data_IF_029359049202
#
_entry.id   IF_029359049202
#
_cell.length_a   1.000
_cell.length_b   1.000
_cell.length_c   1.000
_cell.angle_alpha   90.00
_cell.angle_beta   90.00
_cell.angle_gamma   90.00
#
_symmetry.space_group_name_H-M   'P 1'
#
loop_
_entity.id
_entity.type
_entity.pdbx_description
1 polymer ?
#
# COMPACT_ATOMS: atom_id res chain seq x y z
N UNK A 1 25.12 28.12 18.41
CA UNK A 1 23.51 28.13 18.31
C UNK A 1 22.99 28.29 16.83
N UNK A 2 23.15 27.43 16.15
CA UNK A 2 22.55 27.42 14.93
C UNK A 2 21.11 27.55 14.82
N UNK A 3 20.07 28.23 14.76
CA UNK A 3 18.39 27.88 14.60
C UNK A 3 18.40 28.82 13.29
N UNK A 4 17.07 28.04 12.14
CA UNK A 4 17.28 28.42 11.21
C UNK A 4 17.63 27.68 10.05
N UNK A 5 16.62 26.68 9.94
CA UNK A 5 16.08 26.23 8.10
C UNK A 5 14.91 25.07 8.06
N UNK A 6 14.08 25.24 9.17
CA UNK A 6 13.03 24.82 8.64
C UNK A 6 11.62 24.84 7.82
N UNK A 7 11.45 26.01 7.54
CA UNK A 7 10.95 26.41 6.68
C UNK A 7 10.96 26.03 5.46
N UNK A 8 12.22 26.11 4.66
CA UNK A 8 12.77 25.68 3.30
C UNK A 8 12.82 24.14 2.96
N UNK A 9 12.90 23.63 4.02
CA UNK A 9 12.21 22.22 3.91
C UNK A 9 10.98 22.22 3.63
N UNK A 10 10.14 22.19 4.56
CA UNK A 10 8.29 22.16 4.14
C UNK A 10 7.76 23.00 2.78
N UNK A 11 8.74 23.78 2.09
CA UNK A 11 7.96 24.38 0.64
C UNK A 11 8.59 23.02 -0.26
N UNK A 12 9.79 23.12 -0.21
CA UNK A 12 10.12 21.75 -1.05
C UNK A 12 9.47 20.50 -0.87
N UNK A 13 9.18 19.69 0.08
CA UNK A 13 8.11 18.44 -0.21
C UNK A 13 6.74 18.76 -0.68
N UNK A 14 5.91 20.58 -0.57
CA UNK A 14 4.71 20.85 -0.94
C UNK A 14 4.75 20.70 -2.45
N UNK A 15 5.77 20.76 -3.40
CA UNK A 15 6.22 21.02 -4.52
C UNK A 15 6.45 19.61 -5.29
N UNK A 16 7.58 18.71 -4.30
CA UNK A 16 7.58 17.58 -4.91
C UNK A 16 5.79 16.47 -4.48
N UNK A 17 5.23 16.71 -3.98
CA UNK A 17 4.01 16.23 -4.13
C UNK A 17 3.28 16.30 -4.85
N UNK A 18 3.46 17.76 -5.17
CA UNK A 18 1.81 17.79 -6.54
C UNK A 18 2.53 17.71 -7.77
N UNK A 19 4.10 16.99 -8.13
CA UNK A 19 4.93 16.77 -8.83
C UNK A 19 4.56 14.96 -9.53
N UNK A 20 4.28 14.50 -8.18
CA UNK A 20 3.61 13.01 -8.45
C UNK A 20 2.39 12.89 -8.41
N UNK A 21 1.35 13.84 -7.78
CA UNK A 21 -0.21 13.99 -7.99
C UNK A 21 -0.36 13.99 -9.40
N UNK A 22 0.10 14.01 -10.46
CA UNK A 22 -0.05 14.80 -11.70
C UNK A 22 -0.17 13.09 -12.59
N UNK A 23 -1.49 12.75 -12.72
CA UNK A 23 -1.42 11.51 -14.23
C UNK A 23 -1.13 12.30 -15.17
N UNK A 24 -0.44 11.85 -16.13
CA UNK A 24 -0.29 11.76 -17.75
C UNK A 24 -0.58 10.91 -18.45
N UNK A 25 -0.32 11.01 -19.46
CA UNK A 25 -0.58 10.14 -20.62
C UNK A 25 0.83 9.04 -20.60
N UNK A 26 2.10 9.44 -20.44
CA UNK A 26 3.19 8.57 -19.99
C UNK A 26 2.85 7.83 -18.67
N UNK A 27 2.40 8.46 -17.86
CA UNK A 27 2.30 7.31 -16.19
C UNK A 27 1.25 6.01 -16.49
N UNK A 28 0.13 6.72 -17.20
CA UNK A 28 -1.10 5.98 -17.78
C UNK A 28 -0.23 4.53 -18.36
N UNK A 29 0.24 5.07 -19.28
CA UNK A 29 0.69 3.81 -20.30
C UNK A 29 1.33 3.12 -19.76
N UNK A 30 2.98 3.55 -18.94
CA UNK A 30 3.67 3.20 -18.33
C UNK A 30 2.84 1.89 -17.29
N UNK A 31 2.30 2.46 -16.78
CA UNK A 31 1.24 1.80 -15.09
C UNK A 31 1.06 0.79 -16.08
N UNK A 32 -0.14 0.92 -17.24
CA UNK A 32 -0.74 -0.41 -17.82
C UNK A 32 0.69 -1.41 -18.41
N UNK A 33 1.50 -0.65 -19.25
CA UNK A 33 2.15 -1.63 -19.54
C UNK A 33 2.97 -2.65 -18.61
N UNK A 34 3.52 -1.90 -17.42
CA UNK A 34 4.29 -2.18 -16.24
C UNK A 34 3.41 -3.78 -15.44
N UNK A 35 1.85 -3.35 -15.98
CA UNK A 35 0.99 -4.41 -14.99
C UNK A 35 0.99 -5.66 -15.93
N UNK A 36 0.72 -5.28 -17.02
CA UNK A 36 0.88 -6.37 -18.35
C UNK A 36 1.87 -7.28 -18.12
N UNK A 37 3.81 -6.72 -18.03
CA UNK A 37 4.72 -7.51 -18.06
C UNK A 37 4.54 -8.20 -16.49
N UNK A 38 3.96 -7.49 -15.46
CA UNK A 38 4.22 -8.31 -14.06
C UNK A 38 3.28 -9.37 -14.62
N UNK A 39 2.18 -9.33 -14.25
CA UNK A 39 1.00 -10.44 -14.61
C UNK A 39 1.24 -11.38 -15.19
N UNK A 40 2.55 -11.16 -16.92
CA UNK A 40 2.85 -12.56 -17.71
C UNK A 40 3.86 -12.79 -16.82
N UNK A 41 4.58 -12.24 -16.39
CA UNK A 41 5.83 -12.92 -15.77
C UNK A 41 5.67 -13.83 -14.35
N UNK A 42 4.58 -13.19 -13.50
CA UNK A 42 4.12 -13.96 -12.89
C UNK A 42 3.90 -15.73 -13.47
N UNK A 43 3.45 -15.45 -14.24
CA UNK A 43 2.06 -17.01 -15.18
C UNK A 43 3.59 -17.74 -15.62
N UNK A 44 4.72 -17.23 -15.63
CA UNK A 44 6.15 -18.37 -15.98
C UNK A 44 6.72 -18.20 -14.80
N UNK A 45 6.55 -17.64 -13.80
CA UNK A 45 7.00 -17.99 -12.74
C UNK A 45 8.27 -17.21 -12.22
N UNK A 46 8.44 -16.15 -12.78
CA UNK A 46 9.99 -15.31 -13.43
C UNK A 46 9.93 -14.14 -12.54
N UNK A 47 9.41 -13.94 -11.69
CA UNK A 47 9.32 -12.88 -10.21
C UNK A 47 8.65 -13.63 -9.18
N UNK A 48 9.51 -13.16 -8.30
CA UNK A 48 8.88 -13.23 -6.75
C UNK A 48 8.22 -12.46 -5.73
N UNK A 49 7.10 -12.28 -5.53
CA UNK A 49 6.12 -11.63 -5.05
C UNK A 49 6.11 -11.77 -3.61
N UNK A 50 6.68 -12.83 -3.27
CA UNK A 50 6.39 -13.31 -1.97
C UNK A 50 6.30 -11.94 -0.90
N UNK A 51 7.53 -11.06 -0.79
CA UNK A 51 7.52 -9.43 -0.04
C UNK A 51 6.08 -8.64 0.13
N UNK A 52 5.55 -8.39 -1.11
CA UNK A 52 4.33 -7.93 -1.09
C UNK A 52 3.20 -8.69 -0.85
N UNK A 53 2.93 -9.77 -1.35
CA UNK A 53 2.11 -10.83 -0.92
C UNK A 53 2.37 -10.86 0.74
N UNK A 54 3.13 -11.24 1.17
CA UNK A 54 2.98 -11.30 2.80
C UNK A 54 2.99 -9.78 3.48
N UNK A 55 3.04 -8.63 3.00
CA UNK A 55 2.46 -7.00 3.39
C UNK A 55 0.90 -7.10 3.08
N UNK A 56 0.41 -7.66 2.21
CA UNK A 56 -1.19 -7.42 1.94
C UNK A 56 -1.82 -8.91 2.65
N UNK A 57 -1.55 -10.21 2.92
CA UNK A 57 -1.96 -11.00 3.17
C UNK A 57 -1.66 -10.61 4.78
N UNK A 58 -0.86 -9.82 5.19
CA UNK A 58 -0.62 -9.77 6.53
C UNK A 58 -1.16 -10.96 7.40
N UNK A 59 -0.54 -12.24 7.82
CA UNK A 59 -1.10 -13.14 8.90
C UNK A 59 -1.46 -12.80 9.92
N UNK A 60 -0.67 -12.10 10.51
CA UNK A 60 -1.04 -11.41 12.03
C UNK A 60 -2.17 -10.76 12.00
N UNK A 61 -2.53 -9.45 10.89
CA UNK A 61 -3.44 -8.89 10.88
C UNK A 61 -5.01 -9.62 10.38
N UNK A 62 -4.87 -10.48 10.06
CA UNK A 62 -5.83 -11.38 9.47
C UNK A 62 -6.59 -12.52 10.98
N UNK A 63 -5.28 -12.94 11.91
CA UNK A 63 -5.66 -13.37 12.94
C UNK A 63 -6.27 -12.74 14.03
N UNK A 64 -6.20 -10.95 14.14
CA UNK A 64 -6.81 -10.20 14.84
C UNK A 64 -7.80 -10.19 14.31
N UNK A 65 -8.00 -9.84 12.88
CA UNK A 65 -9.40 -9.55 12.79
C UNK A 65 -10.29 -10.94 12.86
N UNK A 66 -10.01 -11.96 12.82
CA UNK A 66 -10.69 -13.43 13.18
C UNK A 66 -10.99 -13.04 14.46
N UNK A 67 -10.22 -13.17 15.16
CA UNK A 67 -10.34 -13.46 16.93
C UNK A 67 -11.29 -12.13 17.45
N UNK A 68 -11.48 -10.80 16.39
CA UNK A 68 -12.36 -9.78 16.70
C UNK A 68 -13.51 -10.31 16.24
N UNK A 69 -14.02 -10.69 15.26
CA UNK A 69 -15.22 -11.43 14.61
C UNK A 69 -15.61 -12.36 15.47
N UNK A 70 -14.87 -13.68 16.27
CA UNK A 70 -15.71 -14.43 17.03
C UNK A 70 -16.05 -13.65 17.96
N UNK A 71 -15.35 -12.73 18.85
CA UNK A 71 -15.69 -11.68 20.18
C UNK A 71 -16.67 -10.97 19.55
N UNK A 72 -17.10 -10.43 18.38
CA UNK A 72 -18.63 -9.85 18.41
C UNK A 72 -19.69 -11.16 18.23
N UNK A 73 -18.97 -12.08 17.48
CA UNK A 73 -20.23 -13.62 17.47
C UNK A 73 -21.00 -13.65 18.64
N UNK A 74 -20.07 -14.14 19.62
CA UNK A 74 -20.13 -14.50 20.98
C UNK A 74 -21.08 -13.18 21.54
N UNK A 75 -20.22 -12.29 21.74
CA UNK A 75 -21.49 -11.43 22.46
C UNK A 75 -23.20 -11.31 21.84
N UNK A 76 -23.10 -11.70 20.41
CA UNK A 76 -24.24 -11.57 19.50
C UNK A 76 -25.34 -12.83 20.02
N UNK A 77 -24.29 -13.99 20.51
CA UNK A 77 -25.27 -14.98 21.10
C UNK A 77 -25.80 -14.78 22.85
N UNK A 78 -24.69 -14.24 23.58
CA UNK A 78 -25.33 -13.76 24.90
C UNK A 78 -26.25 -12.71 24.93
N UNK A 79 -26.30 -11.66 24.21
CA UNK A 79 -27.53 -10.63 23.55
C UNK A 79 -28.56 -11.06 23.57
N UNK A 80 -28.85 -12.32 22.82
CA UNK A 80 -30.17 -13.30 22.39
C UNK A 80 -30.70 -14.50 23.44
#
# INVERSE_FOLDING_TARGET
>A
MSVSNTASTNYTNSVLERKYNHVTLKTLTAYELLQQRESMCELFNLTDDSERHGTIVNIETQKRTLEEMKDRVKRLQEEQ
#
